data_IF_750262110436
#
_entry.id   IF_750262110436
#
_cell.length_a   1.000
_cell.length_b   1.000
_cell.length_c   1.000
_cell.angle_alpha   90.00
_cell.angle_beta   90.00
_cell.angle_gamma   90.00
#
_symmetry.space_group_name_H-M   'P 1'
#
loop_
_entity.id
_entity.type
_entity.pdbx_description
1 polymer ?
#
# COMPACT_ATOMS: atom_id res chain seq x y z
N UNK A 1 10.25 10.87 -12.43
CA UNK A 1 11.29 10.34 -11.49
C UNK A 1 10.19 9.09 -11.04
N UNK A 2 10.39 7.68 -11.58
CA UNK A 2 9.54 6.83 -10.19
C UNK A 2 10.11 6.41 -9.52
N UNK A 3 9.29 6.76 -8.09
CA UNK A 3 9.45 6.60 -6.51
C UNK A 3 10.08 5.12 -6.60
N UNK A 4 10.79 4.84 -5.30
CA UNK A 4 11.22 3.82 -4.82
C UNK A 4 10.82 3.46 -3.20
N UNK A 5 10.11 2.04 -3.82
CA UNK A 5 9.67 1.55 -2.01
C UNK A 5 10.89 0.51 -1.10
N UNK A 6 11.12 1.51 0.07
CA UNK A 6 12.23 0.79 0.44
C UNK A 6 12.29 -1.01 1.39
N UNK A 7 10.76 -0.92 2.01
CA UNK A 7 9.99 -1.76 2.57
C UNK A 7 8.54 -2.28 2.42
N UNK A 8 8.47 -2.94 1.67
CA UNK A 8 7.08 -3.55 0.96
C UNK A 8 6.97 -4.49 2.01
N UNK A 9 6.02 -5.73 2.29
CA UNK A 9 5.20 -6.50 3.09
C UNK A 9 4.73 -7.22 2.27
N UNK A 10 4.65 -8.50 2.70
CA UNK A 10 3.54 -9.46 2.18
C UNK A 10 2.54 -9.59 3.28
N UNK A 11 1.28 -9.30 2.74
CA UNK A 11 -0.20 -9.77 3.21
C UNK A 11 -1.04 -10.80 2.59
N UNK A 12 -1.27 -11.71 2.98
CA UNK A 12 -2.71 -12.96 2.22
C UNK A 12 -2.19 -12.98 0.96
N UNK A 13 -0.92 -13.28 0.66
CA UNK A 13 0.00 -13.87 -0.49
C UNK A 13 0.29 -12.33 -1.42
N UNK A 14 0.11 -11.66 -1.19
CA UNK A 14 0.20 -9.76 -2.05
C UNK A 14 1.56 -9.07 -1.21
N UNK A 15 1.81 -8.69 -2.26
CA UNK A 15 2.62 -7.25 -1.51
C UNK A 15 2.16 -6.10 -1.93
N UNK A 16 2.70 -5.44 -0.72
CA UNK A 16 1.89 -3.98 0.21
C UNK A 16 3.29 -3.21 0.24
N UNK A 17 2.95 -2.07 -0.07
CA UNK A 17 3.88 -0.88 0.27
C UNK A 17 2.55 -0.16 1.03
N UNK A 18 3.27 0.37 2.31
CA UNK A 18 2.43 1.68 3.30
C UNK A 18 2.97 2.63 2.82
N UNK A 19 2.08 3.59 2.62
CA UNK A 19 2.27 5.43 2.54
C UNK A 19 1.65 6.54 3.42
N UNK A 20 1.33 5.72 4.36
CA UNK A 20 1.35 6.53 5.43
C UNK A 20 0.94 6.13 6.72
N UNK A 21 1.07 6.50 8.26
CA UNK A 21 0.67 6.25 9.19
C UNK A 21 -0.20 7.31 10.14
N UNK A 22 -0.61 6.51 10.62
CA UNK A 22 -1.47 7.68 11.94
C UNK A 22 -1.48 7.23 13.08
N UNK A 23 -1.70 7.67 14.12
CA UNK A 23 -1.70 7.27 15.87
C UNK A 23 -2.83 7.97 16.15
N UNK A 24 -4.16 7.25 16.69
CA UNK A 24 -5.25 7.56 16.72
C UNK A 24 -5.56 6.74 18.05
N UNK A 25 -5.71 7.35 19.22
CA UNK A 25 -6.96 6.36 20.59
C UNK A 25 -5.82 5.23 21.07
N UNK A 26 -4.61 5.66 21.02
CA UNK A 26 -3.42 4.35 21.33
C UNK A 26 -3.18 3.72 20.63
N UNK A 27 -3.96 3.50 19.10
CA UNK A 27 -3.49 2.75 18.55
C UNK A 27 -2.82 3.39 17.19
N UNK A 28 -1.74 2.36 16.77
CA UNK A 28 -1.28 2.55 15.23
C UNK A 28 -1.41 1.95 13.85
N UNK A 29 -2.14 2.86 12.97
CA UNK A 29 -2.73 2.75 11.76
C UNK A 29 -2.12 2.73 11.08
N UNK A 30 -1.89 2.11 9.49
CA UNK A 30 -1.70 2.34 8.44
C UNK A 30 -2.33 2.24 7.00
N UNK A 31 -1.85 3.48 6.42
CA UNK A 31 -2.58 2.83 4.65
C UNK A 31 -1.11 2.17 3.86
N UNK A 32 -1.94 1.42 3.41
CA UNK A 32 -1.52 0.79 2.30
C UNK A 32 -2.57 0.30 0.98
N UNK A 33 -1.28 0.40 -0.36
CA UNK A 33 -1.41 -0.19 -1.38
C UNK A 33 -1.01 -1.57 -1.51
N UNK A 34 -1.83 -2.48 -2.28
CA UNK A 34 -1.04 -3.68 -3.03
C UNK A 34 -0.41 -2.75 -3.87
N UNK A 35 0.40 -3.84 -4.12
CA UNK A 35 1.48 -3.82 -5.57
C UNK A 35 1.20 -4.76 -6.53
N UNK A 36 0.74 -4.64 -7.56
CA UNK A 36 0.25 -5.29 -8.79
C UNK A 36 1.58 -5.42 -9.95
N UNK A 37 2.26 -6.34 -10.65
CA UNK A 37 2.75 -6.17 -11.71
C UNK A 37 2.07 -5.17 -12.67
N UNK A 38 2.93 -4.51 -13.51
CA UNK A 38 2.19 -4.03 -14.29
C UNK A 38 1.47 -4.44 -16.11
N UNK A 39 1.97 -5.78 -16.24
CA UNK A 39 1.02 -6.95 -16.97
C UNK A 39 -0.60 -6.63 -16.08
N UNK A 40 -0.57 -6.61 -14.79
CA UNK A 40 -1.49 -7.07 -14.33
C UNK A 40 -2.76 -5.74 -14.25
N UNK A 41 -2.01 -4.69 -14.50
CA UNK A 41 -2.94 -2.90 -14.59
C UNK A 41 -3.74 -2.61 -15.44
N UNK A 42 -4.98 -2.99 -15.23
CA UNK A 42 -6.05 -2.29 -16.20
C UNK A 42 -6.05 -0.66 -16.46
N UNK A 43 -5.73 -0.16 -15.68
CA UNK A 43 -5.39 1.19 -15.58
C UNK A 43 -4.39 2.12 -16.39
N UNK A 44 -4.74 3.85 -16.21
CA UNK A 44 -3.65 4.04 -16.31
C UNK A 44 -2.50 4.25 -15.74
N UNK A 45 -0.89 3.91 -16.26
CA UNK A 45 0.12 3.98 -15.29
C UNK A 45 0.88 6.02 -15.21
N UNK A 46 0.75 6.38 -14.61
CA UNK A 46 0.69 7.57 -13.80
C UNK A 46 2.38 7.62 -13.52
N UNK A 47 2.90 9.03 -13.15
CA UNK A 47 4.42 9.27 -11.79
C UNK A 47 3.75 10.76 -11.49
N UNK A 48 4.38 10.20 -9.97
CA UNK A 48 3.76 11.41 -8.83
C UNK A 48 3.71 13.19 -9.75
N UNK A 49 4.98 12.82 -10.52
CA UNK A 49 5.21 14.42 -10.97
C UNK A 49 4.30 14.89 -12.15
N UNK A 50 3.41 13.96 -12.59
CA UNK A 50 2.73 13.62 -13.97
C UNK A 50 1.10 13.91 -13.32
N UNK A 51 0.59 13.48 -12.35
CA UNK A 51 -0.80 13.32 -11.96
C UNK A 51 -1.38 14.77 -11.49
N UNK A 52 -2.42 15.23 -11.65
CA UNK A 52 -3.25 16.02 -10.88
C UNK A 52 -3.14 15.85 -9.39
N UNK A 53 -2.74 16.63 -9.31
CA UNK A 53 -3.13 16.45 -7.59
C UNK A 53 -4.37 16.90 -7.01
N UNK A 54 -5.20 17.58 -7.12
CA UNK A 54 -6.25 18.11 -6.85
C UNK A 54 -7.36 17.15 -7.35
N UNK A 55 -7.45 16.45 -8.51
CA UNK A 55 -8.27 15.24 -8.58
C UNK A 55 -7.79 13.84 -7.80
N UNK A 56 -6.60 13.80 -7.71
CA UNK A 56 -5.88 12.68 -7.20
C UNK A 56 -6.35 12.37 -5.51
N UNK A 57 -6.30 13.53 -5.00
CA UNK A 57 -7.18 13.70 -3.64
C UNK A 57 -8.26 13.57 -3.59
N UNK A 58 -9.08 13.27 -4.52
CA UNK A 58 -10.79 13.02 -4.47
C UNK A 58 -11.09 11.88 -5.19
N UNK A 59 -9.92 11.34 -5.87
CA UNK A 59 -9.66 9.74 -6.20
C UNK A 59 -10.41 8.82 -5.46
N UNK A 60 -11.58 7.93 -5.80
CA UNK A 60 -11.79 6.98 -4.52
C UNK A 60 -10.59 5.67 -4.76
N UNK A 61 -10.00 5.50 -5.64
CA UNK A 61 -8.77 4.73 -5.73
C UNK A 61 -7.66 4.85 -4.83
N UNK A 62 -7.80 5.90 -4.63
CA UNK A 62 -6.84 7.47 -3.66
C UNK A 62 -5.26 7.87 -4.66
N UNK A 63 -4.88 8.34 -3.54
CA UNK A 63 -3.62 9.29 -4.17
C UNK A 63 -2.80 8.88 -4.96
N UNK A 64 -1.98 7.66 -4.81
CA UNK A 64 -1.36 6.98 -5.43
C UNK A 64 -2.21 5.57 -6.44
N UNK A 65 -2.91 5.70 -6.12
CA UNK A 65 -3.46 4.39 -7.64
C UNK A 65 -2.63 5.02 -9.03
N UNK A 66 -2.60 3.75 -9.59
CA UNK A 66 -1.72 3.63 -10.76
C UNK A 66 -0.55 4.65 -10.93
N UNK A 67 0.26 4.75 -9.68
CA UNK A 67 1.43 5.29 -10.03
C UNK A 67 2.71 4.11 -9.58
N UNK A 68 3.55 4.03 -10.64
CA UNK A 68 4.61 3.17 -10.95
C UNK A 68 6.18 3.65 -9.83
N UNK A 69 6.50 2.55 -9.37
CA UNK A 69 7.33 2.50 -8.21
C UNK A 69 7.86 1.07 -8.13
N UNK A 70 9.33 1.11 -8.21
CA UNK A 70 10.62 0.34 -8.00
C UNK A 70 10.57 -0.44 -6.57
N UNK A 71 10.63 -1.80 -6.85
CA UNK A 71 11.22 -2.61 -5.85
C UNK A 71 12.22 -4.14 -6.27
N UNK A 72 13.13 -3.97 -5.73
CA UNK A 72 13.84 -5.11 -5.38
C UNK A 72 14.91 -5.10 -7.15
N UNK A 73 14.78 -4.28 -8.29
CA UNK A 73 14.87 -4.26 -9.24
C UNK A 73 13.90 -4.51 -10.08
N UNK A 74 12.60 -4.96 -9.74
CA UNK A 74 11.27 -5.37 -10.16
C UNK A 74 10.74 -3.23 -10.41
N UNK A 75 9.47 -3.40 -11.73
CA UNK A 75 8.78 -2.08 -11.45
C UNK A 75 7.49 -2.52 -10.95
N UNK A 76 6.60 -1.80 -10.02
CA UNK A 76 5.19 -2.52 -9.81
C UNK A 76 4.08 -1.09 -10.19
N UNK A 77 2.81 -1.41 -10.01
CA UNK A 77 2.24 -0.23 -9.55
C UNK A 77 1.73 -0.25 -8.33
N UNK A 78 1.36 0.98 -7.71
CA UNK A 78 0.29 1.07 -6.57
C UNK A 78 -0.95 1.47 -7.08
N UNK A 79 -1.61 -0.25 -6.45
CA UNK A 79 -2.97 -0.10 -6.81
C UNK A 79 -3.79 -0.12 -5.53
N UNK A 80 -5.11 1.07 -5.49
CA UNK A 80 -6.11 1.16 -4.88
C UNK A 80 -7.12 0.42 -4.89
N UNK A 81 -8.05 0.73 -3.93
CA UNK A 81 -8.08 1.79 -2.97
C UNK A 81 -7.11 1.27 -1.92
N UNK A 82 -6.93 2.20 -0.76
CA UNK A 82 -5.69 1.95 0.12
C UNK A 82 -6.80 1.59 0.91
N UNK A 83 -5.91 0.44 1.43
CA UNK A 83 -6.43 -0.42 2.89
C UNK A 83 -5.97 0.09 4.41
N UNK A 84 -6.55 0.22 5.05
CA UNK A 84 -6.60 0.65 6.52
C UNK A 84 -5.73 -0.60 7.11
N UNK A 85 -4.24 -1.15 7.38
CA UNK A 85 -4.27 -1.93 8.04
C UNK A 85 -4.19 -1.25 10.18
N UNK A 86 -4.72 -1.95 10.36
CA UNK A 86 -5.08 -1.97 12.11
C UNK A 86 -3.76 -3.01 12.90
N UNK A 87 -3.00 -2.57 14.09
CA UNK A 87 -2.69 -3.65 15.05
C UNK A 87 -3.56 -4.80 14.60
N UNK A 88 -3.40 -6.18 14.80
CA UNK A 88 -3.91 -7.43 15.09
C UNK A 88 -3.99 -7.24 16.50
N UNK A 89 -4.99 -8.46 17.03
CA UNK A 89 -5.15 -8.12 18.38
C UNK A 89 -4.02 -9.54 18.90
N UNK A 90 -3.22 -9.19 20.11
CA UNK A 90 -2.33 -10.09 20.48
C UNK A 90 -3.27 -11.94 20.54
N UNK A 91 -2.88 -12.32 19.84
CA UNK A 91 -3.64 -13.68 19.66
C UNK A 91 -3.60 -14.56 21.55
N UNK A 92 -4.62 -14.92 21.70
CA UNK A 92 -4.52 -15.49 23.12
C UNK A 92 -3.40 -16.37 23.27
N UNK A 93 -2.55 -16.36 24.29
CA UNK A 93 -1.42 -17.24 24.72
C UNK A 93 -2.30 -18.64 24.82
N UNK A 94 -2.38 -19.54 23.81
CA UNK A 94 -3.34 -21.17 24.40
C UNK A 94 -1.61 -21.79 25.28
N UNK A 95 -2.75 -21.62 26.52
CA UNK A 95 -1.67 -22.87 27.62
C UNK A 95 -1.43 -23.86 26.75
N UNK A 96 -0.39 -24.23 27.01
CA UNK A 96 0.39 -25.47 26.23
C UNK A 96 -0.36 -26.28 27.28
N UNK A 97 -1.51 -27.45 26.74
CA UNK A 97 -1.79 -28.92 27.34
C UNK A 97 -0.55 -29.50 27.62
N UNK A 98 0.42 -29.27 28.88
CA UNK A 98 1.67 -30.16 28.90
C UNK A 98 1.65 -30.22 30.45
#
# INVERSE_FOLDING_TARGET
MQGKIRRPFRLQGWLWATVGMSHLDGASTAKAYWLSAIGDFEGTLTSYSEKDHSKARKDPMGFYHGMTVSHGGHTYVLTGPPTQMVPGSPEPTQPSLF
#
